data_IF_851542896435
#
_entry.id   IF_851542896435
#
_cell.length_a   1.000
_cell.length_b   1.000
_cell.length_c   1.000
_cell.angle_alpha   90.00
_cell.angle_beta   90.00
_cell.angle_gamma   90.00
#
_symmetry.space_group_name_H-M   'P 1'
#
loop_
_entity.id
_entity.type
_entity.pdbx_description
1 polymer ?
#
# COMPACT_ATOMS: atom_id res chain seq x y z
N UNK A 1 34.41 6.52 8.99
CA UNK A 1 33.28 7.86 8.73
C UNK A 1 32.51 7.61 6.97
N UNK A 2 31.69 7.57 6.87
CA UNK A 2 31.40 8.10 5.47
C UNK A 2 30.63 9.48 5.13
N UNK A 3 30.81 9.99 4.03
CA UNK A 3 30.56 11.47 3.50
C UNK A 3 29.76 10.83 2.72
N UNK A 4 27.96 11.83 2.95
CA UNK A 4 26.85 11.88 1.89
C UNK A 4 27.48 12.49 0.79
N UNK A 5 26.31 11.65 -0.10
CA UNK A 5 26.71 11.98 -1.58
C UNK A 5 26.45 13.90 -1.92
N UNK A 6 25.13 13.40 -1.20
CA UNK A 6 24.54 14.97 -1.44
C UNK A 6 24.85 16.08 -1.05
N UNK A 7 26.07 16.14 0.39
CA UNK A 7 26.36 17.31 0.74
C UNK A 7 27.28 18.01 -0.44
N UNK A 8 26.80 19.20 -0.01
CA UNK A 8 27.73 20.37 -1.16
C UNK A 8 26.66 20.62 -2.35
N UNK A 9 25.49 19.81 -2.24
CA UNK A 9 24.20 20.05 -3.47
C UNK A 9 22.89 20.16 -3.06
N UNK A 10 22.55 18.85 -2.23
CA UNK A 10 20.92 19.10 -1.67
C UNK A 10 21.09 19.65 -0.08
N UNK A 11 22.28 20.03 0.07
CA UNK A 11 22.93 21.04 1.28
C UNK A 11 23.98 21.09 1.48
N UNK A 12 23.95 22.85 1.68
CA UNK A 12 25.52 23.38 1.78
C UNK A 12 26.83 22.42 2.71
N UNK A 13 27.81 22.01 2.32
CA UNK A 13 28.91 21.60 3.34
C UNK A 13 29.53 22.59 4.38
N UNK A 14 29.48 23.94 4.38
CA UNK A 14 29.89 24.70 5.36
C UNK A 14 28.26 24.71 6.37
N UNK A 15 28.86 24.24 7.83
CA UNK A 15 28.53 24.83 8.72
C UNK A 15 27.53 26.26 9.05
N UNK A 16 28.46 26.96 8.58
CA UNK A 16 27.64 28.78 8.36
C UNK A 16 26.78 29.23 7.64
N UNK A 17 26.63 28.19 6.02
CA UNK A 17 25.88 28.28 5.05
C UNK A 17 24.67 27.71 5.68
N UNK A 18 24.54 26.36 6.18
CA UNK A 18 23.82 25.65 6.19
C UNK A 18 22.92 26.18 7.52
N UNK A 19 23.57 26.55 8.65
CA UNK A 19 22.67 27.20 9.40
C UNK A 19 22.18 28.96 8.96
N UNK A 20 22.87 29.34 8.01
CA UNK A 20 21.77 30.58 7.40
C UNK A 20 20.84 30.22 6.45
N UNK A 21 20.71 29.16 6.21
CA UNK A 21 19.68 28.57 5.84
C UNK A 21 18.90 27.72 6.26
N UNK A 22 19.01 27.10 7.11
CA UNK A 22 18.13 26.12 7.87
C UNK A 22 17.52 27.57 9.34
N UNK A 23 18.28 29.14 9.47
CA UNK A 23 18.25 29.66 10.75
C UNK A 23 16.64 30.56 10.21
N UNK A 24 16.20 30.45 8.89
CA UNK A 24 14.65 31.32 9.21
C UNK A 24 14.02 30.15 9.77
N UNK A 25 14.34 29.07 10.80
CA UNK A 25 13.53 27.98 11.45
C UNK A 25 13.75 28.62 12.80
N UNK A 26 14.39 29.57 13.47
CA UNK A 26 14.87 30.07 14.84
C UNK A 26 13.03 30.28 15.44
N UNK A 27 11.97 30.94 15.28
CA UNK A 27 10.88 31.33 15.48
C UNK A 27 9.90 29.94 15.24
N UNK A 28 10.83 28.31 16.30
CA UNK A 28 10.06 27.24 16.11
C UNK A 28 9.09 27.37 17.29
N UNK A 29 8.40 28.01 17.76
CA UNK A 29 6.78 28.43 18.33
C UNK A 29 7.00 27.36 19.60
N UNK A 30 6.20 26.49 20.21
CA UNK A 30 5.87 25.98 21.52
C UNK A 30 6.87 24.82 21.00
N UNK A 31 7.61 23.86 22.55
CA UNK A 31 8.16 22.99 22.39
C UNK A 31 7.19 21.68 22.24
N UNK A 32 7.59 20.71 22.22
CA UNK A 32 6.52 19.48 21.39
C UNK A 32 6.73 18.67 22.98
N UNK A 33 5.57 18.15 22.99
CA UNK A 33 5.27 17.56 24.50
C UNK A 33 5.79 15.82 24.24
N UNK A 34 7.38 15.80 23.95
CA UNK A 34 7.28 14.71 23.94
C UNK A 34 7.08 13.36 22.63
N UNK A 35 7.34 13.48 21.82
CA UNK A 35 6.20 12.76 20.43
C UNK A 35 7.43 11.18 20.20
N UNK A 36 6.75 10.11 20.35
CA UNK A 36 7.25 9.17 19.70
C UNK A 36 7.93 9.20 18.21
N UNK A 37 7.12 9.79 17.00
CA UNK A 37 7.88 10.00 16.34
C UNK A 37 7.38 11.70 16.02
N UNK A 38 8.25 11.82 14.50
CA UNK A 38 8.17 12.90 13.27
C UNK A 38 7.83 12.48 12.25
N UNK A 39 7.43 13.37 11.63
CA UNK A 39 7.10 12.95 9.76
C UNK A 39 8.41 14.36 9.31
N UNK A 40 9.03 14.32 8.58
CA UNK A 40 9.93 15.14 8.05
C UNK A 40 10.39 14.88 6.75
N UNK A 41 10.30 16.30 5.71
CA UNK A 41 10.19 15.91 4.68
C UNK A 41 11.41 16.08 3.87
N UNK A 42 11.91 15.35 2.74
CA UNK A 42 13.77 14.96 2.73
C UNK A 42 13.83 15.85 1.43
N UNK A 43 12.99 16.64 0.75
CA UNK A 43 13.46 17.60 -0.56
C UNK A 43 15.01 18.15 -0.31
N UNK A 44 15.77 18.95 -1.20
CA UNK A 44 16.63 19.21 -1.09
C UNK A 44 16.49 20.93 -0.09
N UNK A 45 17.62 21.23 0.92
CA UNK A 45 17.68 22.14 1.95
C UNK A 45 16.70 23.71 1.42
N UNK A 46 17.12 23.98 0.27
CA UNK A 46 16.35 25.27 -0.40
C UNK A 46 15.15 24.69 -0.57
N UNK A 47 14.30 23.77 -0.52
CA UNK A 47 12.76 23.66 -0.54
C UNK A 47 12.36 22.82 0.84
N UNK A 48 12.57 22.31 1.50
CA UNK A 48 12.23 21.59 2.70
C UNK A 48 13.26 22.20 4.10
N UNK A 49 14.06 22.24 3.59
CA UNK A 49 15.15 22.40 4.70
C UNK A 49 14.80 23.55 6.25
N UNK A 50 14.42 24.53 5.55
CA UNK A 50 13.67 25.71 6.91
C UNK A 50 12.28 24.76 7.92
N UNK A 51 11.84 23.87 6.98
CA UNK A 51 10.36 23.49 7.52
C UNK A 51 10.70 22.39 8.05
N UNK A 52 11.21 21.87 8.01
CA UNK A 52 11.99 20.77 8.81
C UNK A 52 12.79 20.91 9.65
N UNK A 53 13.86 22.17 9.64
CA UNK A 53 14.48 22.46 10.81
C UNK A 53 13.69 23.31 11.99
N UNK A 54 12.03 23.70 11.78
CA UNK A 54 11.00 24.25 12.94
C UNK A 54 10.60 23.12 13.16
N UNK A 55 10.61 22.14 12.71
CA UNK A 55 10.05 20.69 13.60
C UNK A 55 11.00 20.49 14.07
N UNK A 56 12.94 20.48 13.75
CA UNK A 56 13.42 19.87 14.72
C UNK A 56 13.68 20.71 15.69
N UNK A 57 13.83 22.15 15.93
CA UNK A 57 14.11 23.04 16.82
C UNK A 57 12.79 22.82 18.08
N UNK A 58 11.81 21.93 17.72
CA UNK A 58 10.75 21.87 18.88
C UNK A 58 10.64 20.62 19.91
N UNK A 59 11.11 20.01 19.09
CA UNK A 59 12.14 18.31 19.96
C UNK A 59 12.45 18.83 20.73
N UNK A 60 12.11 17.99 22.26
CA UNK A 60 12.97 18.30 23.42
C UNK A 60 14.56 17.30 23.47
N UNK A 61 15.52 18.24 22.96
CA UNK A 61 16.40 17.03 22.92
C UNK A 61 16.83 16.54 24.02
N UNK A 62 16.96 16.65 24.93
CA UNK A 62 17.59 16.31 26.29
C UNK A 62 16.64 15.05 27.14
N UNK A 63 15.56 14.97 26.19
CA UNK A 63 14.77 13.50 26.57
C UNK A 63 15.06 12.50 25.48
N UNK A 64 15.61 12.36 24.55
CA UNK A 64 15.97 11.37 23.75
C UNK A 64 17.46 11.16 24.23
N UNK A 65 17.94 9.56 23.71
CA UNK A 65 19.22 9.01 23.21
C UNK A 65 19.31 8.52 21.63
N UNK A 66 18.06 8.21 21.58
CA UNK A 66 18.27 7.15 20.40
C UNK A 66 17.51 7.79 18.97
N UNK A 67 17.73 8.00 17.68
CA UNK A 67 17.12 8.15 16.81
C UNK A 67 17.04 6.75 15.86
N UNK A 68 15.70 6.76 15.07
CA UNK A 68 15.25 5.87 14.27
C UNK A 68 14.93 5.88 12.89
N UNK A 69 15.70 6.44 11.72
CA UNK A 69 15.51 6.97 10.55
C UNK A 69 14.66 5.92 10.03
N UNK A 70 13.35 5.70 9.83
CA UNK A 70 12.76 5.11 8.59
C UNK A 70 12.80 5.95 6.97
N UNK A 71 12.97 5.36 6.55
CA UNK A 71 13.19 6.80 4.76
C UNK A 71 13.04 5.23 3.57
N UNK A 72 12.33 6.24 2.79
CA UNK A 72 11.51 5.26 1.10
C UNK A 72 12.89 5.12 0.27
N UNK A 73 13.07 4.24 -0.13
CA UNK A 73 13.64 3.52 -1.30
C UNK A 73 13.24 4.10 -3.16
N UNK A 74 14.53 5.48 -3.35
CA UNK A 74 14.02 5.96 -4.33
C UNK A 74 14.57 5.36 -5.31
N UNK A 75 15.76 4.32 -5.13
CA UNK A 75 16.74 3.89 -6.26
C UNK A 75 16.21 2.53 -6.35
N UNK A 76 16.00 1.17 -5.55
CA UNK A 76 16.02 0.38 -5.63
C UNK A 76 14.74 0.04 -5.31
N UNK A 77 14.01 -0.82 -6.21
CA UNK A 77 13.02 -2.08 -6.03
C UNK A 77 13.30 -2.78 -4.95
N UNK A 78 12.41 -2.77 -3.51
CA UNK A 78 12.56 -4.04 -2.40
C UNK A 78 11.20 -3.75 -2.33
N UNK A 79 10.36 -5.13 -2.10
CA UNK A 79 8.99 -5.63 -1.94
C UNK A 79 9.24 -6.30 -0.47
N UNK A 80 8.72 -5.57 0.61
CA UNK A 80 8.14 -6.66 2.03
C UNK A 80 9.18 -6.00 2.40
N UNK A 81 10.47 -5.32 2.47
CA UNK A 81 11.79 -5.46 3.07
C UNK A 81 12.11 -3.92 3.16
N UNK A 82 13.17 -4.13 3.96
CA UNK A 82 14.04 -2.83 4.48
C UNK A 82 15.81 -3.28 4.86
N UNK A 83 16.32 -2.14 4.31
CA UNK A 83 17.82 -2.30 4.30
C UNK A 83 18.06 -1.67 5.44
N UNK A 84 19.16 -1.83 6.49
CA UNK A 84 19.64 -0.79 7.38
C UNK A 84 20.84 -0.33 6.88
N UNK A 85 20.70 0.58 7.06
CA UNK A 85 22.12 1.68 7.35
C UNK A 85 22.98 1.09 7.66
N UNK A 86 24.49 0.86 7.42
CA UNK A 86 25.51 0.21 7.61
C UNK A 86 26.02 1.13 9.25
N UNK A 87 26.79 0.22 9.87
CA UNK A 87 27.02 0.84 10.96
C UNK A 87 28.29 1.73 10.65
N UNK A 88 28.14 2.71 9.92
CA UNK A 88 29.50 3.37 9.67
C UNK A 88 29.21 5.06 10.18
N UNK A 89 29.63 5.85 11.31
CA UNK A 89 29.39 7.30 11.30
C UNK A 89 29.43 7.84 9.99
N UNK A 90 28.43 9.16 9.95
CA UNK A 90 28.66 9.88 8.83
C UNK A 90 28.70 10.83 9.45
N UNK A 91 29.65 11.96 8.72
CA UNK A 91 30.01 13.20 8.28
C UNK A 91 28.71 14.33 8.49
N UNK A 92 28.57 14.85 9.02
CA UNK A 92 27.58 16.39 8.67
C UNK A 92 28.29 17.28 8.57
N UNK A 93 28.27 18.45 8.02
CA UNK A 93 28.19 20.25 8.55
C UNK A 93 28.25 20.66 9.77
N UNK A 94 27.79 19.79 10.61
CA UNK A 94 27.58 20.25 12.11
C UNK A 94 28.49 19.17 12.84
N UNK A 95 29.30 18.28 12.39
CA UNK A 95 30.27 17.61 12.99
C UNK A 95 29.31 16.17 12.54
N UNK A 96 29.95 14.99 13.02
CA UNK A 96 29.75 13.26 13.04
C UNK A 96 28.13 12.63 13.78
N UNK A 97 27.38 12.14 13.22
CA UNK A 97 26.75 11.40 13.56
C UNK A 97 26.90 10.13 13.77
N UNK A 98 26.72 9.49 14.67
CA UNK A 98 27.37 8.03 14.93
C UNK A 98 26.28 7.20 15.62
N UNK A 99 26.10 6.18 14.20
CA UNK A 99 25.85 5.06 13.78
C UNK A 99 26.46 3.91 14.98
N UNK A 100 26.15 3.47 16.05
CA UNK A 100 26.25 2.52 16.59
C UNK A 100 26.08 0.93 16.15
N UNK A 101 27.31 0.23 16.45
CA UNK A 101 27.05 -1.46 15.66
C UNK A 101 25.91 -1.81 16.37
N UNK A 102 25.71 -1.93 17.85
CA UNK A 102 24.58 -2.36 18.07
C UNK A 102 23.38 -2.08 18.16
N UNK A 103 23.01 -1.04 18.16
CA UNK A 103 21.47 -0.17 17.36
C UNK A 103 21.33 -0.83 16.12
N UNK A 104 22.11 -0.99 15.13
CA UNK A 104 22.17 -1.36 14.19
C UNK A 104 22.51 -3.26 14.02
N UNK A 105 22.84 -4.17 14.70
CA UNK A 105 22.48 -5.49 14.89
C UNK A 105 21.09 -5.37 14.92
N UNK A 106 20.42 -4.96 16.17
CA UNK A 106 19.00 -5.15 16.78
C UNK A 106 18.23 -4.31 15.65
N UNK A 107 18.31 -3.52 15.04
CA UNK A 107 17.60 -2.82 14.04
C UNK A 107 17.38 -4.01 12.66
N UNK A 108 18.67 -5.09 12.11
CA UNK A 108 19.31 -5.32 11.06
C UNK A 108 18.20 -6.95 11.43
N UNK A 109 18.10 -6.80 12.99
CA UNK A 109 17.49 -8.34 13.39
C UNK A 109 15.99 -8.28 13.25
N UNK A 110 15.32 -7.40 12.52
CA UNK A 110 13.65 -7.03 12.72
C UNK A 110 13.33 -8.02 11.78
N UNK A 111 12.03 -8.75 11.76
CA UNK A 111 11.14 -9.15 10.76
C UNK A 111 11.50 -8.07 9.56
N UNK A 112 12.00 -8.51 8.33
CA UNK A 112 11.64 -8.06 7.50
C UNK A 112 12.87 -7.01 6.45
N UNK A 113 13.91 -7.35 7.48
CA UNK A 113 15.30 -6.46 7.69
C UNK A 113 16.22 -7.58 6.52
N UNK A 114 17.17 -6.84 5.16
CA UNK A 114 17.40 -7.62 4.24
C UNK A 114 18.79 -6.87 3.96
N UNK A 115 19.89 -6.97 4.56
CA UNK A 115 20.65 -6.14 3.46
C UNK A 115 20.99 -6.23 2.12
N UNK A 116 20.47 -5.14 1.37
CA UNK A 116 20.49 -4.65 -0.16
C UNK A 116 21.49 -3.60 -0.03
N UNK A 117 22.60 -3.89 -0.33
CA UNK A 117 24.10 -2.40 -0.75
C UNK A 117 23.85 -1.66 -1.48
N UNK A 118 23.06 -1.98 -2.75
CA UNK A 118 22.62 -0.90 -3.78
C UNK A 118 21.85 -0.06 -3.48
N UNK A 119 20.99 0.02 -2.26
CA UNK A 119 20.17 0.74 -2.29
C UNK A 119 20.65 1.66 -1.27
N UNK A 120 21.76 1.85 -0.79
CA UNK A 120 22.39 2.98 -0.19
C UNK A 120 22.82 4.13 -0.33
N UNK A 121 24.19 3.55 -1.56
CA UNK A 121 25.13 4.58 -1.92
C UNK A 121 24.74 5.66 -2.58
N UNK A 122 23.06 6.01 -3.64
CA UNK A 122 22.64 6.71 -4.15
C UNK A 122 21.22 7.19 -3.63
N UNK A 123 20.78 6.72 -1.77
CA UNK A 123 19.82 7.11 -1.41
C UNK A 123 20.06 8.36 -0.73
N UNK A 124 19.06 9.75 -0.65
CA UNK A 124 19.28 10.68 -0.10
C UNK A 124 18.63 11.16 1.21
N UNK A 125 17.11 10.07 1.31
CA UNK A 125 16.40 10.18 1.80
C UNK A 125 16.42 10.08 3.67
N UNK A 126 17.70 8.94 3.77
CA UNK A 126 18.32 9.20 4.76
C UNK A 126 19.71 10.35 5.34
N UNK A 127 20.55 10.51 4.40
CA UNK A 127 21.70 11.46 4.60
C UNK A 127 21.07 12.94 4.64
N UNK A 128 19.80 13.37 4.17
CA UNK A 128 19.37 14.74 4.18
C UNK A 128 18.81 15.08 5.94
N UNK A 129 18.38 13.95 6.70
CA UNK A 129 17.49 14.56 7.76
C UNK A 129 19.15 14.30 9.23
N UNK A 130 20.52 13.59 8.43
CA UNK A 130 21.35 13.30 9.36
C UNK A 130 21.94 14.84 9.50
N UNK A 131 22.25 15.96 9.08
CA UNK A 131 22.69 17.20 9.63
C UNK A 131 21.67 17.80 10.95
N UNK A 132 20.29 17.70 10.39
CA UNK A 132 19.30 18.41 10.94
C UNK A 132 19.00 17.42 13.46
N UNK A 133 19.45 16.22 12.86
CA UNK A 133 19.45 15.66 14.13
C UNK A 133 20.77 15.66 14.61
N UNK A 134 22.30 16.30 13.52
CA UNK A 134 23.07 16.37 14.46
C UNK A 134 22.82 17.36 15.03
N UNK A 135 22.65 18.71 14.71
CA UNK A 135 22.29 19.97 14.76
C UNK A 135 21.61 20.26 16.15
N UNK A 136 20.36 19.13 16.30
CA UNK A 136 18.99 19.20 17.29
C UNK A 136 19.07 18.55 18.46
N UNK A 137 19.64 17.52 17.89
CA UNK A 137 19.33 15.95 18.78
C UNK A 137 21.03 15.62 18.80
N UNK A 138 21.85 16.35 19.36
CA UNK A 138 23.49 16.19 18.90
C UNK A 138 24.45 14.90 19.84
N UNK A 139 23.25 13.99 20.60
CA UNK A 139 23.72 13.37 21.40
C UNK A 139 23.21 11.86 21.21
N UNK A 140 22.29 12.32 20.33
CA UNK A 140 21.51 10.88 20.23
C UNK A 140 22.39 10.14 18.98
N UNK A 141 22.34 8.87 19.39
CA UNK A 141 22.78 7.52 18.60
C UNK A 141 21.87 6.97 17.53
N UNK A 142 22.43 7.00 16.47
CA UNK A 142 21.31 7.06 15.24
C UNK A 142 21.39 5.60 14.63
N UNK A 143 19.97 4.88 14.47
CA UNK A 143 19.92 3.88 13.46
C UNK A 143 19.15 4.52 12.36
N UNK A 144 19.60 3.47 11.17
CA UNK A 144 18.22 4.27 9.77
C UNK A 144 18.12 2.55 8.89
N UNK A 145 16.89 3.08 8.59
CA UNK A 145 16.66 2.02 7.53
C UNK A 145 15.75 2.69 6.17
N UNK A 146 16.46 2.04 5.18
CA UNK A 146 15.65 2.43 3.76
C UNK A 146 14.87 1.36 3.74
N UNK A 147 13.71 1.69 3.15
CA UNK A 147 12.20 1.10 3.56
C UNK A 147 11.91 0.57 1.75
N UNK A 148 11.55 -0.31 1.65
CA UNK A 148 10.77 -0.66 0.48
C UNK A 148 9.46 -0.52 0.29
N UNK A 149 8.70 -1.27 -0.62
CA UNK A 149 7.20 -1.30 -1.02
C UNK A 149 6.78 -2.35 0.08
N UNK A 150 5.83 -1.70 1.05
CA UNK A 150 4.96 -2.13 2.04
C UNK A 150 3.58 -1.65 1.88
N UNK A 151 2.71 -2.74 2.03
CA UNK A 151 1.10 -2.66 2.13
C UNK A 151 0.45 -3.02 2.58
N UNK A 152 -1.26 -2.67 2.98
CA UNK A 152 -1.83 -3.56 4.19
C UNK A 152 -2.69 -4.35 2.91
N UNK A 153 -2.63 -4.26 1.94
CA UNK A 153 -3.38 -4.90 1.13
C UNK A 153 -4.05 -5.96 1.37
N UNK A 154 -3.41 -7.02 1.82
CA UNK A 154 -3.70 -8.41 2.14
C UNK A 154 -3.42 -9.26 3.66
N UNK A 155 -3.75 -10.16 3.98
CA UNK A 155 -4.25 -10.70 5.13
C UNK A 155 -2.55 -11.13 5.45
N UNK A 156 -1.74 -11.55 4.35
CA UNK A 156 -0.31 -11.87 4.71
C UNK A 156 0.72 -10.52 4.91
N UNK A 157 0.10 -9.48 4.30
CA UNK A 157 1.02 -8.17 4.64
C UNK A 157 0.31 -7.62 5.54
N UNK A 158 -0.68 -7.68 6.27
CA UNK A 158 -0.81 -7.64 7.63
C UNK A 158 -0.33 -8.14 8.97
N UNK A 159 -0.10 -9.36 8.81
CA UNK A 159 0.85 -10.49 9.40
C UNK A 159 2.03 -10.20 9.50
N UNK A 160 2.67 -9.71 8.47
CA UNK A 160 4.36 -9.34 8.33
C UNK A 160 4.49 -8.11 9.28
N UNK A 161 3.43 -7.11 8.70
CA UNK A 161 3.63 -5.75 9.29
C UNK A 161 3.38 -6.23 11.05
N UNK A 162 2.91 -6.95 11.56
CA UNK A 162 2.43 -7.07 13.15
C UNK A 162 3.65 -7.75 13.46
N UNK A 163 4.77 -8.48 12.50
CA UNK A 163 5.91 -9.69 13.25
C UNK A 163 6.65 -8.52 13.34
N UNK A 164 6.87 -7.81 12.39
CA UNK A 164 7.68 -6.52 12.33
C UNK A 164 7.50 -5.49 13.61
N UNK A 165 6.01 -5.00 13.72
CA UNK A 165 5.70 -4.35 14.83
C UNK A 165 5.98 -4.94 16.46
N UNK A 166 5.59 -6.08 16.37
CA UNK A 166 5.82 -7.04 17.94
C UNK A 166 7.23 -7.01 18.14
N UNK A 167 8.34 -7.10 17.22
CA UNK A 167 9.87 -7.16 17.04
C UNK A 167 10.07 -5.36 17.41
N UNK A 168 9.85 -4.35 16.53
CA UNK A 168 10.47 -3.09 16.43
C UNK A 168 10.12 -2.49 17.99
N UNK A 169 9.08 -2.92 18.60
CA UNK A 169 8.47 -2.44 19.90
C UNK A 169 9.25 -2.63 21.10
N UNK A 170 10.21 -4.15 21.53
CA UNK A 170 11.50 -4.14 21.75
C UNK A 170 12.64 -3.34 21.90
N UNK A 171 12.66 -2.80 20.29
CA UNK A 171 13.99 -1.83 20.29
C UNK A 171 13.77 -0.28 20.44
N UNK A 172 12.33 0.15 20.85
CA UNK A 172 12.30 1.54 21.42
C UNK A 172 11.54 1.31 22.19
N UNK A 173 11.79 2.86 23.07
CA UNK A 173 11.34 3.40 24.77
C UNK A 173 11.21 4.48 24.43
N UNK A 174 11.15 5.48 25.80
CA UNK A 174 10.50 6.68 25.65
C UNK A 174 11.87 7.68 25.85
N UNK A 175 13.10 7.06 25.59
CA UNK A 175 13.73 7.74 24.75
C UNK A 175 14.44 7.64 23.34
N UNK A 176 13.33 7.16 22.82
CA UNK A 176 13.69 6.58 21.71
C UNK A 176 12.58 7.47 20.98
N UNK A 177 13.42 8.58 19.46
CA UNK A 177 12.22 9.28 18.89
C UNK A 177 12.27 8.60 17.41
N UNK A 178 11.42 8.40 16.63
CA UNK A 178 11.35 7.66 15.17
C UNK A 178 11.27 8.93 14.40
N UNK A 179 11.62 8.58 13.47
CA UNK A 179 11.74 9.94 12.20
C UNK A 179 11.29 9.29 11.10
N UNK A 180 10.17 9.60 10.88
CA UNK A 180 10.06 9.32 9.35
C UNK A 180 10.15 10.26 7.94
N UNK A 181 11.54 9.99 7.06
CA UNK A 181 11.29 10.65 6.45
C UNK A 181 10.48 10.58 5.13
N UNK A 182 9.92 11.34 4.61
CA UNK A 182 8.47 11.85 3.85
C UNK A 182 8.81 12.77 3.31
N UNK A 183 8.86 12.97 1.78
CA UNK A 183 7.65 13.82 1.16
C UNK A 183 6.34 13.86 0.73
N UNK A 184 5.32 14.68 0.71
CA UNK A 184 3.96 14.06 0.71
C UNK A 184 3.97 14.36 -0.75
N UNK A 185 2.51 14.35 -1.23
CA UNK A 185 2.50 14.73 -3.27
C UNK A 185 3.48 15.13 -3.95
N UNK A 186 3.93 14.42 -4.81
CA UNK A 186 4.04 14.93 -5.71
C UNK A 186 3.93 15.12 -6.96
N UNK A 187 3.44 16.24 -7.66
CA UNK A 187 2.71 16.50 -8.88
C UNK A 187 3.55 17.13 -9.79
N UNK A 188 2.95 16.72 -10.84
CA UNK A 188 3.42 16.89 -12.56
C UNK A 188 3.59 16.03 -13.04
N UNK A 189 3.64 16.19 -14.63
CA UNK A 189 4.05 15.18 -15.56
C UNK A 189 5.15 14.38 -15.01
N UNK A 190 6.06 14.94 -14.89
CA UNK A 190 7.91 14.16 -14.52
C UNK A 190 7.55 13.40 -13.57
N UNK A 191 6.11 13.18 -12.86
CA UNK A 191 5.81 12.51 -11.59
C UNK A 191 4.64 11.61 -12.16
N UNK A 192 4.55 11.42 -13.26
CA UNK A 192 3.23 11.04 -13.38
C UNK A 192 1.86 11.08 -13.02
N UNK A 193 1.72 11.98 -11.99
CA UNK A 193 0.58 12.48 -11.11
C UNK A 193 -0.04 13.82 -11.15
N UNK A 194 -0.90 13.39 -11.84
CA UNK A 194 -1.42 14.56 -12.34
C UNK A 194 -3.18 14.39 -11.70
N UNK A 195 -4.08 14.58 -11.05
CA UNK A 195 -5.27 14.13 -10.61
C UNK A 195 -6.20 14.96 -11.13
N UNK A 196 -5.46 16.42 -11.34
CA UNK A 196 -6.85 17.68 -11.59
C UNK A 196 -5.57 18.31 -12.24
N UNK A 197 -5.79 19.05 -13.38
CA UNK A 197 -5.14 19.76 -14.08
C UNK A 197 -5.81 21.62 -13.98
N UNK A 198 -6.77 22.04 -13.28
CA UNK A 198 -6.21 23.11 -12.88
C UNK A 198 -6.98 23.76 -11.31
N UNK A 199 -6.12 24.77 -10.94
CA UNK A 199 -6.36 24.80 -8.79
C UNK A 199 -5.51 23.98 -8.26
N UNK A 200 -4.31 24.24 -8.91
CA UNK A 200 -3.25 22.89 -8.20
C UNK A 200 -2.86 23.65 -7.07
N UNK A 201 -2.50 24.83 -6.66
CA UNK A 201 -2.47 25.65 -5.29
C UNK A 201 -3.39 25.78 -4.55
N UNK A 202 -4.54 25.22 -4.62
CA UNK A 202 -5.75 24.89 -4.23
C UNK A 202 -6.05 23.18 -3.68
N UNK A 203 -6.10 22.81 -4.45
CA UNK A 203 -6.59 21.17 -5.14
C UNK A 203 -5.13 20.28 -4.28
N UNK A 204 -4.04 20.62 -4.33
CA UNK A 204 -2.97 19.87 -3.79
C UNK A 204 -3.01 20.23 -2.42
N UNK A 205 -3.04 21.26 -1.68
CA UNK A 205 -2.77 21.30 -0.47
C UNK A 205 -4.02 20.77 0.84
N UNK A 206 -4.93 20.64 -0.09
CA UNK A 206 -6.30 20.33 0.23
C UNK A 206 -6.23 18.43 0.00
N UNK A 207 -5.69 17.83 -0.86
CA UNK A 207 -5.17 16.10 -1.12
C UNK A 207 -4.20 15.59 -0.05
N UNK A 208 -3.06 16.73 0.22
CA UNK A 208 -2.32 16.26 1.45
C UNK A 208 -2.67 16.33 2.85
N UNK A 209 -3.65 17.53 3.16
CA UNK A 209 -4.63 17.08 4.06
C UNK A 209 -5.45 16.16 4.08
N UNK A 210 -6.28 16.11 3.38
CA UNK A 210 -7.15 14.41 3.42
C UNK A 210 -6.30 13.46 3.53
N UNK A 211 -5.19 13.43 2.73
CA UNK A 211 -4.27 12.30 3.61
C UNK A 211 -3.76 11.55 4.29
N UNK A 212 -3.24 13.21 5.22
CA UNK A 212 -2.91 13.76 6.28
C UNK A 212 -3.94 12.74 7.72
N UNK A 213 -4.96 13.34 7.18
CA UNK A 213 -6.30 13.05 8.00
C UNK A 213 -6.59 11.39 7.87
N UNK A 214 -6.59 10.29 6.99
CA UNK A 214 -6.31 9.31 7.02
C UNK A 214 -5.13 8.50 7.56
N UNK A 215 -4.11 9.35 7.22
CA UNK A 215 -2.95 8.34 8.28
C UNK A 215 -3.06 8.78 9.45
N UNK A 216 -3.70 10.16 10.16
CA UNK A 216 -3.81 9.91 11.76
C UNK A 216 -5.10 9.15 11.96
N UNK A 217 -5.90 8.60 11.29
CA UNK A 217 -6.79 7.72 11.97
C UNK A 217 -6.18 6.37 12.47
N UNK A 218 -4.68 6.45 12.57
CA UNK A 218 -3.78 5.60 13.23
C UNK A 218 -4.49 4.03 12.67
N UNK A 219 -4.89 3.18 11.19
CA UNK A 219 -4.91 2.31 11.01
C UNK A 219 -4.62 2.08 9.55
N UNK A 220 -3.80 0.75 9.80
CA UNK A 220 -2.85 0.44 8.41
C UNK A 220 -3.59 0.17 6.87
N UNK A 221 -5.24 -0.34 7.08
CA UNK A 221 -6.47 -1.13 6.15
C UNK A 221 -6.30 0.39 5.43
N UNK A 222 -7.12 1.28 6.09
CA UNK A 222 -7.21 3.03 5.94
C UNK A 222 -6.46 3.89 5.22
N UNK A 223 -5.59 3.13 6.05
CA UNK A 223 -3.81 4.22 5.18
C UNK A 223 -3.32 3.64 3.85
N UNK A 224 -3.39 2.49 3.55
CA UNK A 224 -3.73 1.63 2.32
C UNK A 224 -4.48 1.90 1.17
N UNK A 225 -6.22 1.80 2.02
CA UNK A 225 -6.75 2.66 1.02
C UNK A 225 -7.21 3.64 0.51
N UNK A 226 -6.70 4.63 1.26
CA UNK A 226 -6.57 6.11 0.97
C UNK A 226 -5.67 6.19 -0.01
N UNK A 227 -4.30 5.70 0.06
CA UNK A 227 -3.43 5.66 -1.16
C UNK A 227 -3.78 4.99 -2.41
N UNK A 228 -4.25 3.97 -2.37
CA UNK A 228 -4.90 3.34 -3.71
C UNK A 228 -5.88 4.17 -4.00
N UNK A 229 -7.01 4.74 -3.92
CA UNK A 229 -8.00 5.84 -4.09
C UNK A 229 -7.37 6.41 -5.10
N UNK A 230 -6.38 7.06 -4.21
CA UNK A 230 -6.34 8.62 -4.67
C UNK A 230 -5.31 8.67 -5.46
N UNK A 231 -4.17 7.31 -5.67
CA UNK A 231 -2.82 7.04 -6.09
C UNK A 231 -1.89 8.23 -5.49
N UNK A 232 -1.66 8.93 -4.73
CA UNK A 232 -1.28 9.70 -3.75
C UNK A 232 0.37 9.28 -3.59
N UNK A 233 1.42 10.06 -4.74
CA UNK A 233 2.65 9.91 -5.06
C UNK A 233 3.67 10.46 -3.40
N UNK A 234 2.85 9.81 -2.05
CA UNK A 234 4.03 10.22 -1.04
C UNK A 234 5.04 9.17 -0.80
N UNK A 235 6.13 10.14 -0.87
CA UNK A 235 7.47 9.06 -0.86
C UNK A 235 7.47 8.23 -0.03
N UNK A 236 6.99 8.57 1.33
CA UNK A 236 7.22 7.39 2.68
C UNK A 236 5.99 6.40 3.22
N UNK A 237 5.35 6.24 1.99
CA UNK A 237 3.72 5.51 2.30
C UNK A 237 4.07 4.56 3.05
N UNK A 238 5.48 3.77 2.70
CA UNK A 238 5.79 2.27 3.05
C UNK A 238 6.27 2.67 4.72
N UNK A 239 7.30 3.61 4.86
CA UNK A 239 7.45 3.83 6.19
C UNK A 239 6.44 4.15 7.21
N UNK A 240 5.57 4.73 6.73
CA UNK A 240 3.56 4.96 7.40
C UNK A 240 3.34 3.33 7.64
N UNK A 241 3.22 2.77 6.70
CA UNK A 241 2.84 1.03 7.19
C UNK A 241 3.62 0.44 7.96
N UNK A 242 4.94 0.64 8.29
CA UNK A 242 5.92 0.19 9.58
C UNK A 242 6.02 0.74 10.58
N UNK A 243 5.53 2.67 11.20
CA UNK A 243 5.58 2.87 11.91
C UNK A 243 3.66 2.87 12.76
N UNK A 244 2.82 2.86 11.77
CA UNK A 244 0.93 2.50 12.01
C UNK A 244 0.89 1.09 13.00
N UNK A 245 2.15 0.12 12.07
CA UNK A 245 1.27 -1.07 12.62
C UNK A 245 1.98 -1.34 14.44
N UNK A 246 2.89 -0.47 14.58
CA UNK A 246 3.94 -0.40 15.88
C UNK A 246 3.53 0.54 16.82
N UNK A 247 2.77 1.48 16.27
CA UNK A 247 1.73 2.22 17.45
C UNK A 247 1.05 1.44 18.58
N UNK A 248 0.11 1.89 19.31
CA UNK A 248 -1.00 1.78 19.91
C UNK A 248 -1.67 2.51 20.04
N UNK A 249 -3.14 1.40 19.72
CA UNK A 249 -4.60 2.60 19.63
C UNK A 249 -4.49 3.58 19.91
N UNK A 250 -4.20 3.88 20.85
CA UNK A 250 -4.04 5.46 21.85
C UNK A 250 -2.91 6.96 21.17
N UNK A 251 -2.81 6.31 19.94
CA UNK A 251 -1.34 7.52 19.28
C UNK A 251 -2.52 8.55 18.88
N UNK A 252 -1.92 9.35 18.88
CA UNK A 252 -2.05 10.57 18.12
C UNK A 252 -1.59 11.28 17.20
N UNK A 253 -1.69 11.77 16.69
CA UNK A 253 -1.16 12.39 14.94
C UNK A 253 -1.50 14.05 15.26
N UNK A 254 -0.88 14.90 14.98
CA UNK A 254 -0.55 16.42 15.28
C UNK A 254 0.18 17.04 13.52
N UNK A 255 -0.87 17.40 13.02
CA UNK A 255 0.04 18.08 11.73
C UNK A 255 0.12 19.48 12.25
N UNK A 256 1.56 19.86 11.93
CA UNK A 256 2.54 21.08 12.59
C UNK A 256 2.47 22.19 11.43
N UNK A 257 2.97 21.54 10.33
CA UNK A 257 3.38 22.65 9.05
C UNK A 257 3.09 21.98 7.63
N UNK A 258 2.95 23.17 6.67
CA UNK A 258 2.94 22.75 5.54
C UNK A 258 3.45 23.61 4.39
N UNK A 259 4.29 23.23 3.52
CA UNK A 259 4.38 24.05 2.31
C UNK A 259 4.62 23.52 1.59
N UNK A 260 5.24 23.92 0.37
CA UNK A 260 5.50 23.44 -1.17
C UNK A 260 7.07 23.87 -1.46
N UNK A 261 7.03 22.82 -2.73
CA UNK A 261 8.42 23.31 -3.46
C UNK A 261 7.55 24.69 -4.23
N UNK A 262 6.48 24.48 -4.77
CA UNK A 262 6.19 26.47 -5.14
C UNK A 262 6.02 27.29 -4.39
N UNK A 263 6.54 27.50 -2.91
CA UNK A 263 6.63 28.76 -1.63
C UNK A 263 8.13 29.12 -2.24
N UNK A 264 8.91 28.55 -2.85
CA UNK A 264 10.21 28.85 -4.05
C UNK A 264 9.86 29.21 -4.93
N UNK A 265 9.81 28.46 -6.05
CA UNK A 265 9.87 28.43 -7.34
C UNK A 265 8.84 29.13 -7.73
N UNK A 266 7.73 29.35 -7.05
CA UNK A 266 5.84 30.17 -7.55
C UNK A 266 5.89 28.74 -8.55
N UNK A 267 6.32 27.47 -9.13
CA UNK A 267 5.92 27.22 -9.75
C UNK A 267 4.52 25.89 -9.50
N UNK A 268 3.41 26.11 -10.04
CA UNK A 268 2.36 24.49 -9.58
C UNK A 268 2.45 23.66 -10.92
N UNK A 269 3.18 23.80 -11.84
CA UNK A 269 2.73 22.63 -12.54
C UNK A 269 3.68 21.63 -12.57
N UNK A 270 4.89 21.59 -11.14
CA UNK A 270 6.08 20.59 -11.23
C UNK A 270 5.74 21.32 -9.43
N UNK A 271 5.34 20.51 -8.71
CA UNK A 271 5.07 20.87 -7.05
C UNK A 271 5.35 19.79 -6.26
N UNK A 272 5.84 19.54 -5.25
CA UNK A 272 5.94 18.63 -4.13
C UNK A 272 5.60 19.32 -2.89
N UNK A 273 4.71 18.51 -1.92
CA UNK A 273 4.40 18.85 -0.54
C UNK A 273 5.10 18.66 0.53
N UNK A 274 5.31 19.47 1.35
CA UNK A 274 5.91 18.99 2.75
C UNK A 274 5.42 19.13 3.62
N UNK A 275 4.98 18.27 4.54
CA UNK A 275 3.91 17.71 5.64
C UNK A 275 4.85 17.79 7.17
N UNK A 276 5.08 18.42 8.15
CA UNK A 276 5.79 18.19 9.31
C UNK A 276 4.54 17.59 10.05
N UNK A 277 4.98 16.88 10.82
CA UNK A 277 3.93 16.26 12.03
C UNK A 277 4.52 15.64 13.64
N UNK A 278 4.16 15.80 14.66
CA UNK A 278 4.39 14.99 15.75
C UNK A 278 3.47 13.59 15.76
N UNK A 279 3.98 12.59 16.39
CA UNK A 279 3.08 11.66 16.88
C UNK A 279 3.28 11.00 18.14
N UNK A 280 2.37 11.26 19.03
CA UNK A 280 2.27 11.07 20.84
C UNK A 280 1.78 9.27 20.80
N UNK A 281 2.32 9.32 21.38
CA UNK A 281 2.25 7.32 21.48
C UNK A 281 3.29 6.95 22.65
N UNK A 282 2.84 5.97 23.82
CA UNK A 282 3.46 5.37 24.79
C UNK A 282 3.63 4.04 24.14
N UNK A 283 4.62 4.17 24.06
CA UNK A 283 5.72 2.46 23.53
C UNK A 283 4.92 1.30 24.16
N UNK A 284 4.81 1.52 25.95
CA UNK A 284 4.40 0.60 26.85
C UNK A 284 3.17 -0.39 26.87
N UNK A 285 2.39 0.66 25.89
CA UNK A 285 1.00 0.67 26.05
C UNK A 285 0.94 -0.55 24.87
N UNK A 286 -0.07 -1.84 24.94
CA UNK A 286 0.25 -2.50 24.27
C UNK A 286 -0.37 -2.16 22.55
N UNK A 287 0.39 -3.36 21.58
CA UNK A 287 -0.27 -3.15 20.04
C UNK A 287 -1.50 -2.94 19.98
N UNK A 288 -1.85 -1.96 18.59
CA UNK A 288 -3.36 -2.54 18.43
C UNK A 288 -4.06 -4.00 18.13
N UNK A 289 -4.79 -4.56 18.04
CA UNK A 289 -5.36 -5.71 18.09
C UNK A 289 -5.27 -5.54 16.36
N UNK A 290 -4.80 -7.04 15.84
CA UNK A 290 -5.38 -6.90 14.14
C UNK A 290 -6.84 -6.12 14.49
N UNK A 291 -6.90 -5.57 13.65
CA UNK A 291 -8.33 -5.32 13.07
C UNK A 291 -9.04 -6.68 12.70
N UNK A 292 -10.19 -6.92 13.63
CA UNK A 292 -10.92 -8.26 13.12
C UNK A 292 -11.48 -8.06 11.64
N UNK A 293 -10.57 -8.69 10.63
CA UNK A 293 -11.60 -8.71 9.73
C UNK A 293 -12.08 -7.77 8.82
N UNK A 294 -11.58 -6.55 8.74
CA UNK A 294 -11.83 -5.59 8.23
C UNK A 294 -12.79 -6.35 6.86
N UNK A 295 -14.00 -6.27 6.00
CA UNK A 295 -13.93 -6.87 4.75
C UNK A 295 -12.83 -6.60 4.01
N UNK A 296 -12.43 -7.95 4.04
CA UNK A 296 -11.31 -7.59 2.75
C UNK A 296 -12.03 -6.58 1.30
N UNK A 297 -10.83 -5.60 1.43
CA UNK A 297 -10.96 -5.03 -0.11
C UNK A 297 -11.93 -5.56 -1.26
N UNK A 298 -12.94 -5.05 -1.89
CA UNK A 298 -13.90 -6.02 -2.55
C UNK A 298 -14.93 -7.29 -2.25
N UNK A 299 -14.57 -6.81 -0.50
CA UNK A 299 -15.99 -7.98 -0.30
C UNK A 299 -16.80 -7.41 -0.09
N UNK A 300 -18.34 -8.15 -0.87
CA UNK A 300 -19.80 -7.47 -0.87
C UNK A 300 -20.06 -7.93 0.79
N UNK A 301 -20.91 -7.29 0.64
CA UNK A 301 -21.63 -7.77 1.99
C UNK A 301 -22.47 -9.06 1.77
N UNK A 302 -22.77 -9.91 2.79
CA UNK A 302 -24.27 -11.42 2.17
C UNK A 302 -25.47 -10.73 1.65
N UNK A 303 -25.73 -9.20 2.22
CA UNK A 303 -26.71 -8.99 1.44
C UNK A 303 -26.82 -8.83 0.15
N UNK A 304 -25.93 -7.70 -0.26
CA UNK A 304 -24.98 -7.31 -1.72
C UNK A 304 -24.85 -8.75 -2.59
N UNK A 305 -24.68 -9.78 -1.96
CA UNK A 305 -24.16 -11.32 -2.15
C UNK A 305 -25.62 -11.81 -2.94
N UNK A 306 -26.49 -12.00 -2.33
CA UNK A 306 -27.87 -12.46 -2.10
C UNK A 306 -28.99 -11.60 -3.20
N UNK A 307 -28.44 -10.15 -3.41
CA UNK A 307 -29.28 -9.73 -4.20
C UNK A 307 -28.34 -9.88 -5.81
N UNK A 308 -27.25 -10.05 -5.69
CA UNK A 308 -26.79 -10.24 -6.93
C UNK A 308 -26.73 -12.21 -7.59
N UNK A 309 -26.88 -13.03 -6.78
CA UNK A 309 -27.63 -14.12 -6.96
C UNK A 309 -29.42 -13.74 -7.46
N UNK A 310 -29.99 -13.24 -7.16
CA UNK A 310 -31.40 -12.62 -7.40
C UNK A 310 -31.57 -11.83 -8.98
N UNK A 311 -30.64 -11.30 -8.98
CA UNK A 311 -30.35 -10.24 -10.24
C UNK A 311 -29.67 -11.70 -11.08
N UNK A 312 -28.77 -12.49 -11.25
CA UNK A 312 -28.31 -13.14 -12.01
C UNK A 312 -29.72 -13.99 -12.45
N UNK A 313 -30.51 -14.71 -11.47
CA UNK A 313 -31.47 -15.91 -12.19
C UNK A 313 -32.57 -15.03 -12.66
N UNK A 314 -32.82 -13.48 -12.24
CA UNK A 314 -33.84 -12.68 -13.16
C UNK A 314 -33.69 -12.67 -14.60
N UNK A 315 -32.01 -12.43 -14.40
CA UNK A 315 -31.52 -12.07 -16.01
C UNK A 315 -31.39 -13.85 -17.11
N UNK A 316 -31.29 -14.78 -16.48
CA UNK A 316 -31.28 -15.78 -16.74
C UNK A 316 -33.04 -16.24 -17.30
N UNK A 317 -33.70 -15.78 -16.44
CA UNK A 317 -35.12 -15.77 -17.01
C UNK A 317 -35.96 -15.23 -17.87
N UNK A 318 -35.28 -13.51 -17.86
CA UNK A 318 -35.73 -12.70 -18.95
C UNK A 318 -35.11 -13.27 -20.08
N UNK A 319 -33.65 -13.74 -20.22
CA UNK A 319 -33.10 -14.28 -21.55
C UNK A 319 -33.90 -15.73 -22.36
N UNK A 320 -34.06 -16.60 -21.29
CA UNK A 320 -34.89 -17.55 -21.66
C UNK A 320 -36.49 -17.86 -22.12
N UNK A 321 -37.09 -17.01 -21.11
CA UNK A 321 -38.85 -17.07 -21.15
C UNK A 321 -39.30 -15.50 -22.03
N UNK A 322 -38.50 -14.54 -21.86
CA UNK A 322 -38.81 -12.97 -22.48
C UNK A 322 -38.43 -12.12 -21.81
N UNK A 323 -39.12 -10.81 -21.60
CA UNK A 323 -38.79 -10.03 -20.61
C UNK A 323 -40.62 -9.99 -20.31
N UNK A 324 -41.62 -10.17 -20.20
CA UNK A 324 -42.80 -10.12 -19.77
C UNK A 324 -42.93 -10.99 -18.86
N UNK A 325 -42.45 -12.24 -18.66
CA UNK A 325 -42.39 -13.15 -17.77
C UNK A 325 -41.34 -12.87 -16.21
N UNK A 326 -40.47 -12.13 -16.66
CA UNK A 326 -39.64 -12.14 -15.08
C UNK A 326 -40.07 -10.90 -14.27
N UNK A 327 -40.04 -11.08 -13.10
CA UNK A 327 -40.48 -9.97 -11.93
C UNK A 327 -39.38 -9.05 -12.22
N UNK A 328 -39.49 -7.90 -11.76
CA UNK A 328 -38.06 -6.97 -11.25
C UNK A 328 -37.37 -7.09 -10.15
N UNK A 329 -35.74 -7.27 -9.78
CA UNK A 329 -35.25 -7.24 -8.97
C UNK A 329 -35.08 -5.60 -8.17
N UNK A 330 -35.85 -5.21 -7.17
CA UNK A 330 -35.39 -4.28 -6.48
C UNK A 330 -34.11 -4.33 -5.72
N UNK A 331 -33.17 -2.85 -6.34
CA UNK A 331 -31.58 -3.17 -5.47
C UNK A 331 -31.77 -1.88 -4.67
N UNK A 332 -31.87 -1.79 -3.23
CA UNK A 332 -31.58 -0.97 -2.79
C UNK A 332 -30.51 0.07 -2.79
N UNK A 333 -30.68 1.47 -2.62
CA UNK A 333 -29.63 2.17 -2.79
C UNK A 333 -28.11 2.17 -2.20
N UNK A 334 -28.08 1.21 -1.33
CA UNK A 334 -27.30 1.20 0.10
C UNK A 334 -26.40 0.25 -0.80
N UNK A 335 -27.09 -1.04 -1.19
CA UNK A 335 -26.67 -2.15 -1.96
C UNK A 335 -26.59 -1.70 -3.30
N UNK A 336 -27.09 -1.08 -4.24
CA UNK A 336 -26.69 -0.50 -5.53
C UNK A 336 -25.18 0.75 -5.55
N UNK A 337 -25.16 0.91 -4.27
CA UNK A 337 -23.56 1.76 -4.48
C UNK A 337 -22.64 1.05 -3.94
N UNK A 338 -22.91 0.10 -2.90
CA UNK A 338 -21.59 -1.13 -2.69
C UNK A 338 -21.78 -2.01 -4.02
N UNK A 339 -22.35 -2.19 -4.89
CA UNK A 339 -22.30 -2.87 -6.48
C UNK A 339 -22.23 -2.04 -7.55
N UNK A 340 -21.52 -0.45 -7.51
CA UNK A 340 -21.33 -0.17 -8.55
C UNK A 340 -19.99 0.30 -9.06
N UNK A 341 -19.22 -0.76 -7.62
CA UNK A 341 -17.50 -1.03 -7.92
C UNK A 341 -16.92 -1.75 -9.30
N UNK A 342 -16.16 -1.32 -10.10
CA UNK A 342 -15.95 -1.98 -10.96
C UNK A 342 -15.49 -3.08 -10.48
N UNK A 343 -15.60 -4.46 -11.34
CA UNK A 343 -14.92 -5.71 -10.89
C UNK A 343 -15.63 -6.82 -11.73
N UNK A 344 -14.50 -7.75 -11.85
CA UNK A 344 -14.95 -9.22 -11.94
C UNK A 344 -15.96 -10.15 -11.80
N UNK A 345 -16.41 -11.21 -12.55
CA UNK A 345 -17.34 -11.87 -12.01
C UNK A 345 -17.72 -12.93 -13.05
N UNK A 346 -17.87 -14.29 -12.48
CA UNK A 346 -18.39 -15.38 -12.93
C UNK A 346 -19.83 -15.70 -12.76
N UNK A 347 -20.50 -15.93 -13.32
CA UNK A 347 -21.81 -16.93 -13.07
C UNK A 347 -21.77 -18.25 -13.59
N UNK A 348 -21.87 -19.30 -12.36
CA UNK A 348 -21.76 -21.12 -12.83
C UNK A 348 -23.68 -21.25 -12.61
N UNK A 349 -23.74 -22.23 -13.61
CA UNK A 349 -24.79 -22.78 -13.68
C UNK A 349 -24.91 -24.20 -13.71
N UNK A 350 -25.45 -24.72 -12.16
CA UNK A 350 -25.57 -26.17 -12.06
C UNK A 350 -27.10 -26.58 -12.39
N UNK A 351 -27.07 -27.64 -13.02
CA UNK A 351 -28.48 -29.10 -13.54
C UNK A 351 -27.68 -30.37 -12.64
N UNK A 352 -28.48 -31.04 -11.14
CA UNK A 352 -28.47 -32.23 -11.06
C UNK A 352 -26.67 -31.90 -10.37
N UNK A 353 -26.12 -31.16 -9.96
CA UNK A 353 -24.92 -31.35 -8.99
C UNK A 353 -24.04 -31.18 -10.38
N UNK A 354 -24.14 -30.94 -11.81
CA UNK A 354 -23.12 -31.03 -12.66
C UNK A 354 -23.22 -29.55 -13.10
N UNK A 355 -22.20 -29.26 -13.85
CA UNK A 355 -21.87 -27.80 -14.32
C UNK A 355 -22.83 -28.19 -15.93
N UNK A 356 -23.39 -26.58 -15.98
CA UNK A 356 -24.35 -26.68 -17.25
C UNK A 356 -24.10 -25.45 -17.97
N UNK A 357 -23.41 -24.13 -17.49
CA UNK A 357 -22.66 -22.91 -18.18
C UNK A 357 -21.88 -22.39 -17.27
N UNK A 358 -20.91 -21.83 -17.54
CA UNK A 358 -20.10 -21.04 -17.11
C UNK A 358 -19.13 -19.72 -17.63
N UNK A 359 -19.77 -18.76 -17.16
CA UNK A 359 -19.10 -17.39 -18.27
C UNK A 359 -18.63 -16.36 -17.44
N UNK A 360 -17.54 -15.57 -17.33
CA UNK A 360 -17.15 -14.38 -16.73
C UNK A 360 -16.26 -13.98 -17.22
N UNK A 361 -16.19 -12.43 -16.47
CA UNK A 361 -14.76 -11.48 -16.56
C UNK A 361 -13.89 -11.45 -15.40
N UNK A 362 -12.60 -11.84 -15.59
CA UNK A 362 -11.86 -11.63 -14.63
C UNK A 362 -11.85 -10.21 -14.15
N UNK A 363 -11.57 -9.31 -15.46
CA UNK A 363 -11.45 -7.86 -14.66
C UNK A 363 -12.58 -6.87 -15.83
N UNK A 364 -13.18 -5.78 -15.27
CA UNK A 364 -13.81 -5.29 -15.93
C UNK A 364 -14.25 -3.82 -15.13
N UNK A 365 -14.20 -2.73 -16.29
CA UNK A 365 -14.49 -1.27 -15.70
C UNK A 365 -15.82 -1.24 -15.31
N UNK A 366 -16.75 -2.02 -15.62
CA UNK A 366 -18.16 -1.88 -15.40
C UNK A 366 -18.48 -2.34 -14.41
N UNK A 367 -19.54 -1.82 -13.65
CA UNK A 367 -19.89 -2.03 -12.32
C UNK A 367 -20.36 -3.67 -12.16
N UNK A 368 -20.01 -4.38 -10.81
CA UNK A 368 -20.34 -5.78 -10.91
C UNK A 368 -21.47 -6.57 -10.87
N UNK A 369 -22.64 -5.27 -10.61
CA UNK A 369 -24.06 -5.43 -11.28
C UNK A 369 -24.24 -6.05 -12.62
N UNK A 370 -23.76 -4.92 -13.31
CA UNK A 370 -23.95 -4.98 -14.87
C UNK A 370 -23.40 -6.16 -15.37
N UNK A 371 -21.55 -6.26 -14.79
CA UNK A 371 -21.30 -7.50 -15.23
C UNK A 371 -21.74 -8.92 -15.08
N UNK A 372 -22.52 -9.24 -13.32
CA UNK A 372 -23.47 -10.30 -13.20
C UNK A 372 -24.82 -10.33 -14.08
N UNK A 373 -25.33 -9.47 -14.40
CA UNK A 373 -26.71 -9.36 -15.43
C UNK A 373 -26.04 -9.94 -17.08
N UNK A 374 -24.71 -9.71 -17.35
CA UNK A 374 -24.27 -9.97 -18.85
C UNK A 374 -23.76 -11.62 -18.80
N UNK A 375 -23.00 -11.59 -17.63
CA UNK A 375 -22.51 -13.37 -17.28
C UNK A 375 -23.34 -14.09 -17.00
N UNK A 376 -24.65 -13.88 -16.54
CA UNK A 376 -25.86 -14.89 -16.46
C UNK A 376 -26.60 -15.40 -17.57
N UNK A 377 -26.68 -13.97 -18.74
CA UNK A 377 -26.94 -14.63 -19.95
C UNK A 377 -25.93 -15.25 -20.64
N UNK A 378 -24.93 -14.79 -20.50
CA UNK A 378 -23.65 -15.57 -21.38
C UNK A 378 -23.62 -17.07 -20.90
N UNK A 379 -23.75 -17.10 -19.79
CA UNK A 379 -23.77 -18.78 -19.16
C UNK A 379 -24.76 -19.67 -19.30
N UNK A 380 -25.83 -19.18 -20.03
CA UNK A 380 -27.42 -19.99 -20.41
C UNK A 380 -27.17 -19.75 -21.64
N UNK A 381 -26.42 -19.24 -22.51
CA UNK A 381 -27.17 -19.11 -23.97
C UNK A 381 -25.49 -19.06 -24.72
N UNK A 382 -25.00 -18.52 -24.70
CA UNK A 382 -23.87 -18.33 -24.85
C UNK A 382 -22.40 -19.17 -24.70
N UNK A 383 -22.36 -20.18 -23.54
CA UNK A 383 -21.06 -20.81 -23.39
C UNK A 383 -21.11 -21.77 -24.49
N UNK A 384 -20.23 -21.97 -25.42
CA UNK A 384 -20.15 -22.75 -26.53
C UNK A 384 -19.67 -24.42 -25.94
N UNK A 385 -19.66 -24.52 -24.63
CA UNK A 385 -19.38 -26.08 -24.21
C UNK A 385 -20.87 -26.50 -24.54
N UNK A 386 -21.94 -26.11 -24.38
CA UNK A 386 -23.06 -26.20 -23.38
C UNK A 386 -23.96 -26.30 -24.84
N UNK A 387 -25.59 -26.71 -24.71
CA UNK A 387 -26.83 -25.89 -25.81
C UNK A 387 -27.11 -24.87 -24.72
N UNK A 388 -28.16 -24.02 -25.43
CA UNK A 388 -28.64 -22.92 -24.87
C UNK A 388 -29.65 -23.25 -24.17
N UNK A 389 -29.91 -22.98 -22.70
CA UNK A 389 -30.74 -23.37 -21.50
C UNK A 389 -32.08 -23.29 -22.07
N UNK A 390 -33.01 -24.34 -21.72
CA UNK A 390 -34.70 -24.08 -21.93
C UNK A 390 -35.54 -23.83 -21.11
N UNK A 391 -36.59 -23.52 -21.56
CA UNK A 391 -37.44 -23.03 -20.11
C UNK A 391 -37.69 -24.34 -19.46
N UNK A 392 -37.93 -25.48 -19.40
CA UNK A 392 -37.98 -26.64 -19.22
C UNK A 392 -37.22 -27.04 -18.27
N UNK A 393 -35.45 -26.34 -18.67
CA UNK A 393 -34.56 -26.36 -17.47
C UNK A 393 -34.07 -25.50 -16.20
N UNK A 394 -34.95 -24.54 -16.59
CA UNK A 394 -35.22 -23.56 -15.53
C UNK A 394 -35.64 -24.26 -14.17
N UNK A 395 -36.41 -24.79 -14.21
CA UNK A 395 -36.68 -25.18 -12.32
C UNK A 395 -35.28 -25.81 -11.79
N UNK A 396 -34.66 -26.30 -12.35
CA UNK A 396 -33.00 -27.50 -12.07
C UNK A 396 -31.95 -26.79 -11.92
N UNK A 397 -32.26 -25.40 -12.62
CA UNK A 397 -30.47 -24.68 -12.84
C UNK A 397 -30.40 -24.05 -11.46
N UNK A 398 -29.42 -24.60 -10.46
CA UNK A 398 -28.69 -23.77 -9.16
C UNK A 398 -27.88 -22.96 -9.83
N UNK A 399 -27.40 -21.76 -9.37
CA UNK A 399 -26.80 -20.89 -9.58
C UNK A 399 -26.20 -20.25 -8.71
N UNK A 400 -24.74 -19.90 -9.12
CA UNK A 400 -23.53 -19.55 -8.15
C UNK A 400 -22.95 -18.23 -8.73
N UNK A 401 -22.56 -17.32 -7.96
CA UNK A 401 -22.06 -15.91 -8.37
C UNK A 401 -20.74 -16.03 -7.85
N UNK A 402 -19.95 -15.98 -8.49
CA UNK A 402 -18.50 -15.00 -7.96
C UNK A 402 -17.94 -14.01 -8.33
N UNK A 403 -17.67 -13.21 -7.20
CA UNK A 403 -17.52 -11.60 -7.68
C UNK A 403 -15.84 -11.88 -7.31
N UNK A 404 -14.91 -11.36 -7.93
CA UNK A 404 -13.94 -11.45 -8.24
C UNK A 404 -12.81 -10.16 -7.53
N UNK A 405 -11.91 -10.40 -6.28
CA UNK A 405 -11.34 -9.48 -6.19
C UNK A 405 -10.34 -8.64 -7.42
N UNK A 406 -9.82 -7.26 -7.43
CA UNK A 406 -8.69 -6.87 -8.19
C UNK A 406 -7.94 -7.81 -8.15
N UNK A 407 -6.92 -8.17 -9.45
CA UNK A 407 -5.82 -9.21 -9.38
C UNK A 407 -4.24 -8.07 -8.81
N UNK A 408 -3.94 -8.41 -8.25
CA UNK A 408 -2.94 -7.92 -7.33
C UNK A 408 -1.67 -8.67 -7.74
N UNK A 409 -0.39 -7.71 -8.15
CA UNK A 409 0.91 -8.05 -8.64
C UNK A 409 1.38 -8.87 -7.18
N UNK A 410 1.97 -10.11 -7.00
CA UNK A 410 2.79 -10.53 -6.32
C UNK A 410 4.18 -11.28 -6.34
N UNK A 411 4.86 -11.17 -5.86
CA UNK A 411 6.10 -11.56 -5.77
C UNK A 411 7.23 -12.66 -6.66
N UNK A 412 6.45 -13.88 -5.83
CA UNK A 412 6.18 -15.17 -6.72
C UNK A 412 5.50 -15.81 -6.42
N UNK A 413 6.09 -17.19 -6.53
CA UNK A 413 4.96 -18.37 -6.18
C UNK A 413 4.91 -19.26 -5.15
N UNK A 414 5.87 -18.38 -3.66
CA UNK A 414 5.40 -18.27 -2.39
C UNK A 414 3.87 -17.83 -1.55
N UNK A 415 3.73 -16.51 -2.93
CA UNK A 415 2.58 -15.89 -1.46
C UNK A 415 1.56 -16.13 -2.27
N UNK A 416 1.83 -17.67 -3.36
CA UNK A 416 0.18 -18.37 -3.68
C UNK A 416 0.06 -19.21 -2.75
N UNK A 417 -1.26 -19.07 -2.00
CA UNK A 417 -2.32 -19.89 -1.05
C UNK A 417 -3.23 -20.43 -1.71
N UNK A 418 -2.91 -21.84 -1.67
CA UNK A 418 -4.19 -22.86 -2.42
C UNK A 418 -5.17 -23.26 -1.90
N UNK A 419 -6.31 -22.98 -2.68
CA UNK A 419 -7.93 -22.37 -2.14
C UNK A 419 -8.41 -21.45 -2.07
N UNK A 420 -7.35 -20.32 -1.88
CA UNK A 420 -7.14 -19.34 -1.74
C UNK A 420 -7.64 -18.23 -2.53
N UNK A 421 -6.26 -18.34 -3.04
CA UNK A 421 -5.89 -17.64 -4.50
C UNK A 421 -6.08 -17.93 -5.76
N UNK A 422 -6.88 -17.42 -6.44
CA UNK A 422 -6.95 -17.05 -7.91
C UNK A 422 -5.60 -16.74 -9.02
N UNK A 423 -4.69 -17.38 -9.61
CA UNK A 423 -3.26 -17.02 -9.75
C UNK A 423 -3.30 -17.13 -11.66
N UNK A 424 -3.25 -15.69 -11.83
CA UNK A 424 -2.86 -14.94 -13.43
C UNK A 424 -1.08 -15.49 -13.66
N UNK A 425 -0.74 -16.09 -14.29
CA UNK A 425 0.10 -15.90 -15.04
C UNK A 425 0.62 -15.09 -16.74
N UNK A 426 1.88 -13.98 -16.82
CA UNK A 426 1.59 -13.92 -17.73
C UNK A 426 3.55 -13.73 -18.02
N UNK A 427 3.78 -13.95 -19.17
CA UNK A 427 4.93 -14.46 -20.02
C UNK A 427 5.19 -13.91 -21.45
N UNK A 428 5.96 -13.24 -22.01
CA UNK A 428 6.15 -12.82 -23.37
C UNK A 428 4.78 -12.49 -24.09
N UNK A 429 3.87 -11.90 -23.18
CA UNK A 429 2.38 -11.52 -23.82
C UNK A 429 1.98 -12.43 -24.11
N UNK A 430 1.65 -13.64 -23.04
CA UNK A 430 1.16 -14.96 -23.20
C UNK A 430 0.42 -14.84 -22.09
N UNK A 431 -0.43 -15.41 -21.57
CA UNK A 431 -1.20 -15.28 -20.25
C UNK A 431 -2.29 -16.04 -20.31
N UNK A 432 -2.64 -16.91 -19.04
CA UNK A 432 -3.38 -17.89 -18.34
C UNK A 432 -3.91 -17.76 -16.72
N UNK A 433 -5.01 -18.14 -16.42
CA UNK A 433 -5.55 -17.80 -15.32
C UNK A 433 -6.30 -19.13 -14.48
N UNK A 434 -5.73 -18.99 -13.17
CA UNK A 434 -6.73 -20.37 -12.45
C UNK A 434 -7.23 -19.40 -11.46
N UNK A 435 -8.91 -19.87 -11.38
CA UNK A 435 -9.80 -19.53 -9.90
C UNK A 435 -8.99 -20.26 -9.29
N UNK A 436 -9.24 -20.06 -7.73
CA UNK A 436 -8.81 -20.58 -6.90
C UNK A 436 -9.63 -22.12 -6.29
N UNK A 437 -10.66 -22.07 -6.44
CA UNK A 437 -11.04 -23.80 -6.72
C UNK A 437 -10.47 -24.45 -7.32
N UNK A 438 -9.63 -24.47 -8.58
CA UNK A 438 -9.23 -25.22 -9.64
C UNK A 438 -8.22 -26.39 -9.33
N UNK A 439 -7.11 -25.71 -8.55
CA UNK A 439 -6.19 -26.12 -7.92
C UNK A 439 -6.50 -26.96 -6.20
N UNK A 440 -7.46 -27.24 -5.55
CA UNK A 440 -7.91 -28.29 -4.68
C UNK A 440 -8.64 -29.13 -5.34
N UNK A 441 -9.54 -28.70 -6.39
CA UNK A 441 -10.13 -30.09 -6.79
C UNK A 441 -9.43 -30.82 -7.58
N UNK A 442 -8.49 -30.54 -8.04
CA UNK A 442 -7.52 -31.16 -8.71
C UNK A 442 -6.19 -31.79 -7.93
N UNK A 443 -6.18 -31.08 -6.80
CA UNK A 443 -5.19 -31.58 -5.48
C UNK A 443 -3.84 -31.41 -6.30
N UNK A 444 -4.01 -30.43 -5.92
CA UNK A 444 -2.85 -29.97 -6.91
C UNK A 444 -1.90 -29.02 -5.97
N UNK A 445 -0.48 -29.01 -5.53
CA UNK A 445 0.30 -27.78 -5.09
C UNK A 445 0.91 -26.55 -5.84
N UNK A 446 1.46 -26.09 -5.31
CA UNK A 446 1.76 -25.03 -6.34
C UNK A 446 2.28 -25.12 -7.41
N UNK A 447 3.91 -25.73 -7.22
CA UNK A 447 4.61 -26.43 -8.38
C UNK A 447 3.44 -26.95 -9.65
N UNK A 448 2.81 -27.70 -9.34
CA UNK A 448 1.95 -28.52 -10.32
C UNK A 448 1.27 -27.79 -10.84
N UNK A 449 0.01 -26.53 -9.79
CA UNK A 449 -0.88 -25.54 -10.81
C UNK A 449 0.11 -24.85 -11.11
N UNK A 450 1.25 -24.21 -11.09
CA UNK A 450 1.86 -22.97 -11.91
C UNK A 450 2.66 -23.75 -13.14
N UNK A 451 2.75 -24.92 -13.15
CA UNK A 451 3.14 -26.25 -14.55
C UNK A 451 1.99 -26.13 -15.47
N UNK A 452 0.98 -26.61 -14.68
CA UNK A 452 -0.23 -26.81 -15.88
C UNK A 452 -1.05 -25.12 -16.03
N UNK A 453 -0.64 -24.00 -15.72
CA UNK A 453 -0.91 -22.72 -15.74
C UNK A 453 -0.31 -21.89 -16.96
N UNK A 454 1.36 -22.57 -16.96
CA UNK A 454 2.12 -22.11 -17.82
C UNK A 454 1.98 -22.98 -19.35
N UNK A 455 1.39 -23.91 -18.64
CA UNK A 455 0.90 -25.39 -20.18
C UNK A 455 -0.64 -24.67 -20.72
N UNK A 456 -1.33 -23.93 -19.86
CA UNK A 456 -2.60 -23.43 -20.45
C UNK A 456 -2.34 -21.96 -21.03
N UNK A 457 -1.13 -21.17 -20.35
CA UNK A 457 -0.78 -19.83 -21.50
C UNK A 457 -0.28 -20.44 -22.89
N UNK A 458 0.13 -21.76 -23.33
CA UNK A 458 1.02 -22.32 -24.32
C UNK A 458 2.23 -21.33 -24.29
N UNK A 459 2.49 -22.02 -22.72
CA UNK A 459 4.08 -21.76 -22.53
C UNK A 459 4.91 -23.12 -22.29
N UNK A 460 6.58 -23.33 -22.40
CA UNK A 460 6.68 -24.67 -21.69
C UNK A 460 6.61 -24.59 -20.00
N UNK A 461 6.57 -26.46 -19.87
CA UNK A 461 5.95 -26.39 -18.36
C UNK A 461 6.86 -25.86 -17.47
N UNK A 462 7.87 -25.63 -17.49
CA UNK A 462 8.85 -24.69 -16.60
C UNK A 462 9.33 -23.45 -17.01
N UNK A 463 8.83 -22.55 -17.72
CA UNK A 463 8.48 -21.34 -18.17
C UNK A 463 8.06 -20.24 -16.85
N UNK A 464 7.52 -20.81 -15.87
CA UNK A 464 6.94 -19.87 -14.99
C UNK A 464 7.82 -19.85 -13.60
N UNK A 465 9.13 -20.64 -13.53
CA UNK A 465 10.27 -20.47 -12.92
C UNK A 465 11.50 -19.38 -13.04
N UNK A 466 10.94 -18.44 -14.43
CA UNK A 466 11.86 -17.44 -14.02
C UNK A 466 11.22 -16.56 -15.07
N UNK A 467 11.64 -15.17 -15.52
CA UNK A 467 11.15 -13.97 -16.32
C UNK A 467 9.53 -14.32 -16.13
N UNK A 468 8.44 -14.89 -15.31
CA UNK A 468 7.37 -14.59 -15.71
C UNK A 468 7.04 -13.81 -14.56
N UNK A 469 5.46 -13.56 -14.93
CA UNK A 469 4.98 -12.31 -13.62
C UNK A 469 3.52 -13.37 -12.99
N UNK A 470 3.43 -12.74 -11.62
CA UNK A 470 2.30 -13.22 -11.35
C UNK A 470 1.29 -12.68 -10.68
N UNK A 471 -0.05 -12.65 -10.53
CA UNK A 471 -0.84 -11.65 -10.15
C UNK A 471 -1.99 -12.90 -9.69
N UNK A 472 -2.51 -12.31 -8.25
CA UNK A 472 -3.49 -13.18 -7.44
C UNK A 472 -4.42 -12.18 -7.07
N UNK A 473 -6.06 -13.50 -6.95
CA UNK A 473 -6.61 -12.64 -6.73
C UNK A 473 -7.80 -13.55 -6.17
N UNK A 474 -8.63 -13.07 -5.57
CA UNK A 474 -9.90 -13.56 -4.14
C UNK A 474 -11.17 -14.08 -5.33
N UNK A 475 -12.03 -15.03 -4.51
CA UNK A 475 -13.61 -15.14 -5.03
C UNK A 475 -13.99 -15.18 -3.95
N UNK A 476 -15.26 -14.36 -3.70
CA UNK A 476 -16.48 -14.40 -3.17
C UNK A 476 -17.61 -14.96 -3.54
N UNK A 477 -17.90 -16.00 -3.17
CA UNK A 477 -19.34 -17.29 -3.97
C UNK A 477 -20.28 -17.10 -3.38
N UNK A 478 -21.38 -16.72 -4.10
CA UNK A 478 -22.69 -16.41 -3.70
C UNK A 478 -23.60 -17.86 -3.96
N UNK A 479 -24.48 -18.41 -3.36
CA UNK A 479 -25.47 -19.13 -4.20
C UNK A 479 -26.88 -18.99 -3.32
#
# INVERSE_FOLDING_TARGET
MRTPRIAGTWYPDSAAELEKLIGAGRSAGTPLKHPAAIVVPHAGYLYSGAVAARLFARVPSNEYSRVIILAPSHRVAMHRTFSVEPAVDVATPFGPVRFPKDLHDRLAALPGAEFVPEAHPMEHAVDIELPLVKRYLPHCEVAAAIVGQWDCASEGDAMRLREFAAAFRKLVDERTLVVISSDFTHYGRDFGYMPFDTDVEKKMPALDKAMFGELARNDNAVWSEALHRTGATICGASCFHLLLAALPASARFERLEYATSADVTGEWSHVVGYTTAAVYADWTRPLKPLAAKGKSRGELSAEAGKILVEVAEQSLRKAVLGKAKAGEVEVPEEIRTELRRPGGAFVTLNAQGMLRGCIGLIVSDQPVLEVVREMAVSAALHDPRFRPVTAEELPAIELEVSVLTEPESIAGPDDIVIGRDGVILRKRGRSAVFLPQVAPEQGWDVPTMLTHLALKAGLDADDWKSGASFQSFRAQVFK
#
